data_IF_227821847190
#
_entry.id   IF_227821847190
#
_cell.length_a   1.000
_cell.length_b   1.000
_cell.length_c   1.000
_cell.angle_alpha   90.00
_cell.angle_beta   90.00
_cell.angle_gamma   90.00
#
_symmetry.space_group_name_H-M   'P 1'
#
loop_
_entity.id
_entity.type
_entity.pdbx_description
1 polymer ?
#
# COMPACT_ATOMS: atom_id res chain seq x y z
N UNK A 1 -8.28 -27.47 9.01
CA UNK A 1 -8.76 -26.39 9.17
C UNK A 1 -9.02 -25.81 10.52
N UNK A 2 -8.22 -24.71 11.13
CA UNK A 2 -8.46 -24.42 12.53
C UNK A 2 -9.29 -22.77 12.11
N UNK A 3 -10.50 -22.62 12.50
CA UNK A 3 -11.26 -22.06 12.43
C UNK A 3 -11.19 -21.38 13.83
N UNK A 4 -10.49 -21.92 14.77
CA UNK A 4 -11.00 -20.51 16.10
C UNK A 4 -9.64 -19.89 16.01
N UNK A 5 -8.24 -20.08 15.34
CA UNK A 5 -7.56 -19.43 15.00
C UNK A 5 -8.04 -18.04 14.11
N UNK A 6 -8.60 -18.34 13.23
CA UNK A 6 -9.05 -17.30 12.29
C UNK A 6 -9.88 -16.33 13.00
N UNK A 7 -10.69 -16.42 13.51
CA UNK A 7 -11.86 -16.03 14.76
C UNK A 7 -10.52 -14.90 15.67
N UNK A 8 -10.01 -15.59 16.27
CA UNK A 8 -9.00 -14.62 17.28
C UNK A 8 -8.27 -13.60 16.48
N UNK A 9 -8.00 -14.04 15.06
CA UNK A 9 -7.37 -13.28 14.59
C UNK A 9 -8.15 -11.72 14.01
N UNK A 10 -9.52 -12.11 13.97
CA UNK A 10 -10.75 -11.24 13.16
C UNK A 10 -10.77 -10.70 14.97
N UNK A 11 -10.74 -11.16 15.97
CA UNK A 11 -11.11 -10.41 17.22
C UNK A 11 -10.07 -9.15 17.18
N UNK A 12 -9.09 -9.56 16.86
CA UNK A 12 -7.92 -8.62 17.01
C UNK A 12 -8.20 -7.21 16.68
N UNK A 13 -8.49 -7.78 15.27
CA UNK A 13 -8.57 -6.80 14.53
C UNK A 13 -10.19 -5.83 14.83
N UNK A 14 -10.74 -6.37 14.98
CA UNK A 14 -12.32 -5.43 15.44
C UNK A 14 -12.32 -4.89 17.06
N UNK A 15 -10.89 -5.33 17.75
CA UNK A 15 -10.63 -5.07 19.16
C UNK A 15 -9.94 -3.44 19.18
N UNK A 16 -9.57 -3.63 17.99
CA UNK A 16 -8.23 -2.59 17.86
C UNK A 16 -8.67 -1.03 17.86
N UNK A 17 -8.87 -0.37 18.76
CA UNK A 17 -8.88 1.32 19.12
C UNK A 17 -8.14 2.28 18.88
N UNK A 18 -7.04 2.15 17.82
CA UNK A 18 -6.28 3.31 17.40
C UNK A 18 -5.83 2.83 16.08
N UNK A 19 -5.60 3.91 15.28
CA UNK A 19 -4.92 3.24 13.94
C UNK A 19 -3.65 2.24 14.11
N UNK A 20 -2.47 2.98 14.51
CA UNK A 20 -1.51 2.09 14.81
C UNK A 20 -1.92 0.58 15.12
N UNK A 21 -2.92 0.39 16.24
CA UNK A 21 -3.29 -1.03 16.61
C UNK A 21 -3.75 -1.91 15.81
N UNK A 22 -4.79 -0.75 15.01
CA UNK A 22 -5.22 -2.21 13.67
C UNK A 22 -4.37 -2.33 12.81
N UNK A 23 -3.21 -1.37 12.35
CA UNK A 23 -2.12 -1.73 11.54
C UNK A 23 -1.08 -2.68 12.31
N UNK A 24 -0.83 -3.10 13.28
CA UNK A 24 -0.04 -3.89 13.87
C UNK A 24 -1.19 -5.07 14.00
N UNK A 25 -2.29 -5.37 13.73
CA UNK A 25 -3.62 -6.32 13.78
C UNK A 25 -3.22 -7.01 12.69
N UNK A 26 -3.64 -6.20 11.46
CA UNK A 26 -3.20 -6.68 10.11
C UNK A 26 -2.03 -7.06 9.65
N UNK A 27 -0.90 -6.89 10.01
CA UNK A 27 0.40 -6.87 9.45
C UNK A 27 1.36 -8.38 10.53
N UNK A 28 0.37 -8.64 11.77
CA UNK A 28 0.46 -10.10 12.24
C UNK A 28 -0.12 -11.10 11.94
N UNK A 29 -1.40 -10.45 10.96
CA UNK A 29 -2.22 -11.59 10.33
C UNK A 29 -2.11 -12.00 8.85
N UNK A 30 -1.59 -10.67 8.33
CA UNK A 30 -1.20 -10.83 6.47
C UNK A 30 -0.64 -12.12 6.05
N UNK A 31 0.13 -13.26 6.70
CA UNK A 31 0.48 -13.95 6.45
C UNK A 31 0.05 -15.33 5.95
N UNK A 32 -1.13 -15.68 6.82
CA UNK A 32 -2.27 -16.15 7.11
C UNK A 32 -3.95 -15.95 6.93
N UNK A 33 -3.68 -14.91 6.46
CA UNK A 33 -5.06 -14.03 6.48
C UNK A 33 -5.72 -14.53 5.04
N UNK A 34 -5.28 -14.79 4.40
CA UNK A 34 -5.82 -15.31 2.66
C UNK A 34 -6.82 -16.68 3.26
N UNK A 35 -5.76 -17.31 3.43
CA UNK A 35 -6.14 -19.01 3.87
C UNK A 35 -7.24 -18.86 5.26
N UNK A 36 -7.19 -18.15 6.20
CA UNK A 36 -8.12 -18.23 7.76
C UNK A 36 -9.03 -16.98 6.92
N UNK A 37 -9.31 -16.30 6.73
CA UNK A 37 -10.29 -15.50 5.81
C UNK A 37 -11.25 -16.58 4.94
N UNK A 38 -10.81 -17.37 4.01
CA UNK A 38 -11.23 -18.32 3.22
C UNK A 38 -11.93 -19.58 4.14
N UNK A 39 -11.23 -20.02 4.95
CA UNK A 39 -11.83 -20.87 5.83
C UNK A 39 -13.39 -20.18 6.24
N UNK A 40 -13.78 -19.18 6.29
CA UNK A 40 -14.52 -18.32 6.93
C UNK A 40 -15.46 -18.11 6.15
N UNK A 41 -15.36 -18.57 4.69
CA UNK A 41 -16.56 -18.38 3.78
C UNK A 41 -16.14 -16.49 3.07
N UNK A 42 -15.00 -16.13 3.14
CA UNK A 42 -14.35 -14.85 2.68
C UNK A 42 -14.33 -15.07 1.62
N UNK A 43 -15.55 -15.12 0.45
CA UNK A 43 -15.25 -15.04 -1.29
C UNK A 43 -14.56 -12.92 -1.84
N UNK A 44 -15.00 -12.41 -0.93
CA UNK A 44 -15.22 -11.31 -1.80
C UNK A 44 -14.00 -10.78 -2.63
N UNK A 45 -12.73 -11.40 -2.54
CA UNK A 45 -11.55 -11.08 -3.77
C UNK A 45 -11.55 -11.81 -5.08
N UNK A 46 -12.85 -12.76 -5.07
CA UNK A 46 -13.83 -13.52 -6.24
C UNK A 46 -14.90 -12.92 -6.46
N UNK A 47 -15.59 -12.60 -5.74
CA UNK A 47 -16.42 -11.37 -6.74
C UNK A 47 -16.77 -10.16 -7.01
N UNK A 48 -15.54 -9.87 -6.44
CA UNK A 48 -14.91 -8.28 -7.05
C UNK A 48 -14.71 -8.48 -8.49
N UNK A 49 -13.88 -9.28 -9.05
CA UNK A 49 -13.10 -9.94 -10.04
C UNK A 49 -14.67 -9.63 -11.06
N UNK A 50 -15.65 -10.69 -10.77
CA UNK A 50 -16.99 -10.91 -11.40
C UNK A 50 -17.49 -9.60 -11.93
N UNK A 51 -17.93 -8.69 -10.90
CA UNK A 51 -18.21 -7.26 -10.95
C UNK A 51 -17.49 -6.25 -11.97
N UNK A 52 -15.82 -6.64 -11.41
CA UNK A 52 -15.11 -5.63 -12.39
C UNK A 52 -15.62 -6.09 -14.21
N UNK A 53 -15.59 -7.81 -14.04
CA UNK A 53 -15.86 -8.33 -15.71
C UNK A 53 -17.37 -7.99 -16.42
N UNK A 54 -18.12 -7.34 -15.17
CA UNK A 54 -19.51 -6.91 -15.44
C UNK A 54 -19.41 -5.93 -16.00
N UNK A 55 -18.77 -4.58 -15.24
CA UNK A 55 -18.69 -3.21 -15.63
C UNK A 55 -17.64 -3.25 -16.35
N UNK A 56 -16.65 -3.45 -16.27
CA UNK A 56 -15.48 -2.78 -17.12
C UNK A 56 -15.43 -3.57 -18.44
N UNK A 57 -15.12 -3.16 -20.10
CA UNK A 57 -14.90 -4.62 -20.18
C UNK A 57 -13.12 -4.67 -20.63
N UNK A 58 -12.76 -5.69 -21.13
CA UNK A 58 -11.55 -6.37 -20.71
C UNK A 58 -10.52 -5.50 -22.03
N UNK A 59 -9.80 -4.39 -21.69
CA UNK A 59 -8.88 -4.01 -22.61
C UNK A 59 -8.91 -2.29 -22.15
N UNK A 60 -10.04 -1.96 -21.43
CA UNK A 60 -10.14 -0.64 -20.52
C UNK A 60 -9.68 -0.67 -19.13
N UNK A 61 -8.81 0.76 -18.93
CA UNK A 61 -8.29 0.74 -17.82
C UNK A 61 -7.09 2.12 -17.83
N UNK A 62 -6.63 2.53 -17.04
CA UNK A 62 -5.80 1.67 -16.04
C UNK A 62 -6.99 1.29 -14.82
N UNK A 63 -7.25 -0.01 -13.93
CA UNK A 63 -7.72 -0.27 -12.61
C UNK A 63 -6.95 -0.24 -11.37
N UNK A 64 -7.83 0.44 -10.68
CA UNK A 64 -6.62 0.66 -9.11
C UNK A 64 -7.63 -0.28 -8.19
N UNK A 65 -6.83 -1.11 -7.84
CA UNK A 65 -7.18 -1.68 -6.74
C UNK A 65 -7.19 -1.06 -5.28
N UNK A 66 -7.98 -0.69 -4.62
CA UNK A 66 -8.16 0.72 -3.57
C UNK A 66 -8.28 -0.52 -2.09
N UNK A 67 -7.38 -0.59 -1.43
CA UNK A 67 -7.45 -1.46 -0.33
C UNK A 67 -7.09 -2.94 -0.95
N UNK A 68 -5.54 -3.16 -1.83
CA UNK A 68 -5.44 -4.39 -2.52
C UNK A 68 -5.22 -5.46 -1.51
N UNK A 69 -4.71 -5.10 -0.12
CA UNK A 69 -4.40 -6.29 0.98
C UNK A 69 -3.12 -6.91 0.40
N UNK A 70 -3.50 -8.28 0.18
CA UNK A 70 -2.27 -9.47 0.29
C UNK A 70 -2.34 -9.66 -1.62
N UNK A 71 -3.37 -8.61 -2.12
CA UNK A 71 -3.26 -9.07 -3.92
C UNK A 71 -3.91 -9.85 -4.43
N UNK A 72 -4.98 -10.78 -4.16
CA UNK A 72 -5.84 -12.06 -4.11
C UNK A 72 -6.98 -11.26 -5.11
N UNK A 73 -7.24 -10.36 -5.68
CA UNK A 73 -8.15 -9.79 -6.68
C UNK A 73 -6.44 -9.92 -7.98
N UNK A 74 -6.05 -9.36 -7.75
CA UNK A 74 -5.05 -9.25 -8.99
C UNK A 74 -4.92 -10.94 -9.92
N UNK A 75 -4.30 -11.75 -9.46
CA UNK A 75 -4.56 -13.09 -10.11
C UNK A 75 -5.28 -13.23 -11.34
N UNK A 76 -7.03 -13.21 -10.20
CA UNK A 76 -8.27 -13.45 -10.73
C UNK A 76 -8.50 -12.14 -11.89
N UNK A 77 -8.20 -11.12 -11.65
CA UNK A 77 -8.59 -9.70 -12.79
C UNK A 77 -7.78 -10.21 -13.98
N UNK A 78 -6.55 -10.62 -13.99
CA UNK A 78 -5.34 -10.84 -14.69
C UNK A 78 -5.91 -12.44 -15.73
N UNK A 79 -6.25 -13.41 -14.75
CA UNK A 79 -6.95 -14.16 -15.46
C UNK A 79 -8.19 -14.11 -16.45
N UNK A 80 -9.07 -13.09 -16.49
CA UNK A 80 -10.18 -12.45 -16.95
C UNK A 80 -9.26 -11.38 -18.08
N UNK A 81 -8.82 -11.22 -18.31
CA UNK A 81 -8.11 -10.42 -19.56
C UNK A 81 -7.60 -8.94 -19.10
N UNK A 82 -7.39 -8.62 -17.85
CA UNK A 82 -7.06 -7.48 -17.73
C UNK A 82 -5.40 -7.31 -16.97
N UNK A 83 -4.87 -6.40 -17.99
CA UNK A 83 -3.62 -6.20 -17.81
C UNK A 83 -2.97 -5.59 -17.08
N UNK A 84 -3.68 -3.84 -16.96
CA UNK A 84 -3.27 -3.25 -16.59
C UNK A 84 -4.35 -2.38 -15.42
N UNK A 85 -3.28 -3.33 -14.14
CA UNK A 85 -3.86 -3.02 -12.85
C UNK A 85 -2.83 -2.31 -11.93
N UNK A 86 -2.67 -1.46 -11.21
CA UNK A 86 -2.56 -1.01 -9.95
C UNK A 86 -3.21 -0.86 -8.85
N UNK A 87 -2.11 -1.55 -7.43
CA UNK A 87 -2.90 -1.87 -6.49
C UNK A 87 -2.37 -1.29 -5.44
N UNK A 88 -3.30 -0.12 -4.71
CA UNK A 88 -3.01 0.45 -3.41
C UNK A 88 -3.53 -0.24 -2.50
N UNK A 89 -2.52 -0.29 -1.26
CA UNK A 89 -3.35 -0.56 0.19
C UNK A 89 -2.52 0.32 1.16
N UNK A 90 -3.51 0.59 2.49
CA UNK A 90 -3.24 1.11 3.59
C UNK A 90 -2.32 0.63 4.37
N UNK A 91 -2.22 -0.40 4.36
CA UNK A 91 -0.76 -1.26 5.40
C UNK A 91 0.22 -0.76 4.90
N UNK A 92 1.33 -0.51 6.13
CA UNK A 92 2.67 -0.47 6.30
C UNK A 92 3.53 -1.66 5.44
N UNK A 93 4.58 -1.11 5.28
CA UNK A 93 6.27 -2.19 4.42
C UNK A 93 5.46 -3.06 3.75
N UNK A 94 4.26 -2.19 2.44
CA UNK A 94 4.30 -3.16 1.44
C UNK A 94 5.69 -3.24 0.14
N UNK A 95 5.93 -1.93 -0.57
CA UNK A 95 6.58 -1.93 -1.34
C UNK A 95 8.20 -1.70 -1.02
N UNK A 96 9.05 -2.53 -1.67
CA UNK A 96 10.33 -2.81 -1.74
C UNK A 96 11.35 -1.47 -1.90
N UNK A 97 10.58 -0.39 -2.75
CA UNK A 97 11.17 1.00 -3.48
C UNK A 97 9.79 1.80 -3.74
N UNK A 98 10.56 2.82 -3.86
CA UNK A 98 9.46 3.98 -4.31
C UNK A 98 9.93 4.61 -5.54
N UNK A 99 9.52 5.17 -6.73
CA UNK A 99 10.27 5.99 -7.34
C UNK A 99 9.52 6.62 -7.97
N UNK A 100 9.92 8.62 -8.26
CA UNK A 100 9.18 9.56 -8.80
C UNK A 100 10.12 10.49 -9.25
N UNK A 101 9.69 10.89 -10.73
CA UNK A 101 10.06 12.12 -11.71
C UNK A 101 9.66 12.67 -12.13
N UNK A 102 9.54 14.12 -11.18
CA UNK A 102 8.87 15.02 -12.04
C UNK A 102 7.68 15.53 -10.75
N UNK A 103 7.15 14.96 -10.16
CA UNK A 103 6.41 14.60 -9.08
C UNK A 103 6.43 16.04 -8.04
N UNK A 104 7.49 16.02 -7.42
CA UNK A 104 8.02 17.24 -6.44
C UNK A 104 8.47 18.02 -7.42
N UNK A 105 7.46 19.15 -7.62
CA UNK A 105 7.84 20.04 -8.50
C UNK A 105 6.60 21.46 -8.18
N UNK A 106 6.59 22.53 -8.47
CA UNK A 106 5.56 23.72 -8.45
C UNK A 106 4.48 23.33 -9.02
N UNK A 107 3.69 23.00 -8.08
CA UNK A 107 2.00 23.16 -7.71
C UNK A 107 2.05 21.70 -8.22
N UNK A 108 2.35 20.57 -7.55
CA UNK A 108 1.97 19.02 -7.88
C UNK A 108 1.83 18.43 -6.06
N UNK A 109 3.09 17.78 -5.55
CA UNK A 109 3.07 17.57 -4.94
C UNK A 109 3.87 17.94 -3.65
N UNK A 110 3.18 18.22 -2.27
CA UNK A 110 3.89 18.61 -0.89
C UNK A 110 4.96 17.61 -0.63
N UNK A 111 5.73 18.20 0.34
CA UNK A 111 7.11 17.71 0.83
C UNK A 111 6.47 16.28 1.42
N UNK A 112 5.26 16.78 2.79
CA UNK A 112 4.62 15.58 3.24
C UNK A 112 3.72 15.13 2.72
N UNK A 113 3.66 14.48 1.15
CA UNK A 113 3.45 13.28 0.48
C UNK A 113 4.52 12.35 0.96
N UNK A 114 6.13 12.38 1.33
CA UNK A 114 6.99 11.88 1.50
C UNK A 114 6.28 10.88 2.73
N UNK A 115 6.17 11.51 3.63
CA UNK A 115 5.75 10.12 4.67
C UNK A 115 4.72 9.14 4.75
N UNK A 116 4.10 9.20 3.43
CA UNK A 116 3.60 8.51 2.80
C UNK A 116 3.80 7.22 2.30
N UNK A 117 4.63 7.79 1.26
CA UNK A 117 5.31 7.17 0.36
C UNK A 117 6.76 6.55 1.26
N UNK A 118 7.29 6.71 2.14
CA UNK A 118 8.34 6.40 3.25
C UNK A 118 7.25 4.95 3.85
N UNK A 119 6.45 5.64 4.79
CA UNK A 119 5.45 4.33 5.60
C UNK A 119 5.22 3.77 4.66
N UNK A 120 4.48 3.39 3.18
CA UNK A 120 4.52 2.21 2.52
C UNK A 120 5.50 1.31 2.02
N UNK A 121 6.59 2.13 2.16
CA UNK A 121 8.11 1.34 1.55
C UNK A 121 8.62 0.78 2.80
N UNK A 122 8.85 -0.42 2.80
CA UNK A 122 9.51 -1.70 3.79
C UNK A 122 10.61 -1.43 4.21
N UNK A 123 11.02 -1.62 5.59
CA UNK A 123 12.53 -1.78 6.18
C UNK A 123 13.14 -2.20 5.14
N UNK A 124 14.56 -1.06 4.94
CA UNK A 124 15.86 -1.55 3.77
C UNK A 124 15.10 -1.44 2.36
N UNK A 125 14.11 -1.18 2.29
CA UNK A 125 13.62 -0.79 0.50
C UNK A 125 14.25 1.25 0.46
N UNK A 126 13.92 0.88 -0.90
CA UNK A 126 14.57 2.78 -1.78
C UNK A 126 13.55 3.83 -1.86
N UNK A 127 14.29 4.86 -1.87
CA UNK A 127 13.12 5.83 -2.19
C UNK A 127 13.94 6.49 -3.18
N UNK A 128 13.55 6.23 -4.76
CA UNK A 128 14.16 7.38 -5.58
C UNK A 128 13.66 7.91 -6.19
N UNK A 129 14.13 9.68 -6.23
CA UNK A 129 12.91 11.00 -6.97
C UNK A 129 13.85 11.68 -6.78
N UNK A 130 13.49 12.84 -7.67
CA UNK A 130 14.01 13.73 -7.81
C UNK A 130 12.65 15.43 -7.37
N UNK A 131 13.88 15.89 -6.73
CA UNK A 131 13.13 17.00 -6.19
C UNK A 131 13.57 18.54 -7.24
N UNK A 132 12.84 19.66 -7.69
CA UNK A 132 13.36 20.69 -8.21
C UNK A 132 13.68 21.53 -7.02
N UNK A 133 15.10 21.90 -7.88
CA UNK A 133 15.58 22.85 -6.45
C UNK A 133 14.77 23.83 -6.07
N UNK A 134 14.28 24.50 -6.74
CA UNK A 134 12.90 25.64 -6.77
C UNK A 134 11.97 25.48 -4.90
N UNK A 135 11.60 24.04 -5.51
CA UNK A 135 10.69 23.48 -4.36
C UNK A 135 11.24 23.12 -3.37
N UNK A 136 12.66 22.17 -3.60
CA UNK A 136 13.54 21.97 -2.67
C UNK A 136 13.88 23.27 -1.09
N UNK A 137 14.06 24.12 -1.41
CA UNK A 137 14.41 25.51 -0.92
C UNK A 137 13.08 25.92 -0.19
N UNK A 138 12.04 26.12 -0.99
CA UNK A 138 10.76 26.54 -0.35
C UNK A 138 9.16 25.99 -0.07
N UNK A 139 10.07 24.76 -0.47
CA UNK A 139 8.49 23.80 -0.42
C UNK A 139 8.64 22.93 1.00
N UNK A 140 9.58 23.02 1.38
CA UNK A 140 9.80 22.17 3.10
C UNK A 140 10.25 21.00 2.96
N UNK A 141 11.37 20.57 1.95
CA UNK A 141 11.64 19.20 1.99
C UNK A 141 12.75 19.07 2.68
N UNK A 142 13.50 19.87 3.01
CA UNK A 142 14.89 20.54 3.86
C UNK A 142 14.33 19.76 5.20
N UNK A 143 13.11 20.20 5.72
CA UNK A 143 12.63 20.25 6.95
C UNK A 143 12.31 18.46 6.88
N UNK A 144 11.39 17.97 5.94
CA UNK A 144 11.20 16.42 6.01
C UNK A 144 11.82 15.29 6.01
N UNK A 145 12.90 15.79 5.27
CA UNK A 145 14.37 14.96 5.41
C UNK A 145 14.71 14.91 6.35
N UNK A 146 15.00 15.89 7.19
CA UNK A 146 16.12 16.00 8.30
C UNK A 146 14.62 15.67 9.20
N UNK A 147 13.73 15.55 9.42
CA UNK A 147 12.82 14.74 10.32
C UNK A 147 12.87 13.17 9.93
N UNK A 148 12.35 12.79 8.62
CA UNK A 148 13.25 11.28 8.32
C UNK A 148 14.41 10.67 8.93
N UNK A 149 15.31 11.56 8.80
CA UNK A 149 16.57 10.84 9.05
C UNK A 149 16.79 10.94 10.82
N UNK A 150 16.36 12.14 11.28
CA UNK A 150 16.21 12.10 12.39
C UNK A 150 15.42 11.28 13.16
N UNK A 151 14.30 10.86 13.38
CA UNK A 151 13.36 9.71 12.91
C UNK A 151 13.90 8.30 12.58
N UNK A 152 14.94 8.36 12.03
CA UNK A 152 15.72 6.86 11.47
C UNK A 152 14.70 6.33 10.73
N UNK A 153 13.52 6.38 9.69
CA UNK A 153 12.66 6.22 8.77
C UNK A 153 13.75 5.98 7.21
N UNK A 154 14.67 6.78 7.24
CA UNK A 154 15.89 6.62 6.16
C UNK A 154 17.01 6.91 6.28
N UNK A 155 17.78 6.79 5.09
CA UNK A 155 19.24 7.52 5.01
C UNK A 155 19.53 7.87 3.72
N UNK A 156 20.30 9.02 3.16
CA UNK A 156 20.77 9.53 2.31
C UNK A 156 21.89 8.11 1.82
N UNK A 157 21.80 7.61 0.45
CA UNK A 157 22.51 6.57 -0.30
C UNK A 157 23.34 7.15 -1.25
N UNK A 158 22.69 8.17 -1.86
CA UNK A 158 23.03 8.48 -3.09
C UNK A 158 22.26 10.05 -3.23
N UNK A 159 23.00 11.25 -4.55
CA UNK A 159 22.40 12.14 -4.70
C UNK A 159 22.41 12.83 -6.13
#
# INVERSE_FOLDING_TARGET
>A
MNVDKANAALDSVYTADTPKALAEAYAAWAATYDSETASLGYLLPFLIAAWVARHVPSGEGPLLDAGCGTGLSGPSLRALGYRDIAGLDLSEEYFRAFFSTGVFTISHAPASGLYELVRITKKGGHAIFTVRDQVFESGGFRDVFAELEHDEKWRPVEE
#
